data_IF_905314013890
#
_entry.id   IF_905314013890
#
_cell.length_a   1.000
_cell.length_b   1.000
_cell.length_c   1.000
_cell.angle_alpha   90.00
_cell.angle_beta   90.00
_cell.angle_gamma   90.00
#
_symmetry.space_group_name_H-M   'P 1'
#
loop_
_entity.id
_entity.type
_entity.pdbx_description
1 polymer ?
#
# COMPACT_ATOMS: atom_id res chain seq x y z
N UNK A 1 46.06 53.16 -40.60
CA UNK A 1 45.48 51.56 -39.89
C UNK A 1 44.51 51.68 -38.58
N UNK A 2 43.97 50.97 -38.93
CA UNK A 2 42.96 50.83 -37.44
C UNK A 2 43.42 48.95 -36.71
N UNK A 3 43.36 49.07 -35.74
CA UNK A 3 43.44 47.13 -35.32
C UNK A 3 41.97 46.83 -35.50
N UNK A 4 41.50 45.53 -35.55
CA UNK A 4 40.56 44.87 -35.35
C UNK A 4 40.44 44.49 -34.16
N UNK A 5 39.76 45.24 -33.22
CA UNK A 5 38.85 44.00 -31.82
C UNK A 5 38.21 43.13 -32.21
N UNK A 6 38.53 41.72 -31.89
CA UNK A 6 38.19 40.40 -32.09
C UNK A 6 37.18 40.51 -30.58
N UNK A 7 36.02 40.56 -30.75
CA UNK A 7 35.23 40.41 -29.41
C UNK A 7 35.33 39.08 -29.27
N UNK A 8 35.45 38.35 -28.54
CA UNK A 8 35.81 36.57 -27.61
C UNK A 8 34.20 36.55 -27.14
N UNK A 9 33.07 36.42 -27.67
CA UNK A 9 31.97 35.85 -27.17
C UNK A 9 31.69 34.38 -25.99
N UNK A 10 32.18 34.62 -25.54
CA UNK A 10 31.96 33.24 -24.39
C UNK A 10 30.74 33.02 -23.93
N UNK A 11 30.63 31.88 -24.80
CA UNK A 11 28.93 31.78 -24.51
C UNK A 11 29.11 30.22 -22.87
N UNK A 12 28.79 30.92 -22.35
CA UNK A 12 28.48 30.06 -20.82
C UNK A 12 27.25 28.90 -21.03
N UNK A 13 27.53 28.07 -21.59
CA UNK A 13 26.67 27.10 -21.30
C UNK A 13 26.42 26.88 -20.30
N UNK A 14 25.07 27.49 -19.41
CA UNK A 14 24.29 26.53 -18.07
C UNK A 14 24.04 25.44 -18.25
N UNK A 15 25.05 24.66 -18.18
CA UNK A 15 24.58 23.07 -17.74
C UNK A 15 23.36 22.92 -16.71
N UNK A 16 21.87 23.05 -16.97
CA UNK A 16 21.16 22.48 -15.68
C UNK A 16 21.04 21.18 -15.69
N UNK A 17 22.00 20.47 -14.40
CA UNK A 17 21.66 19.42 -14.09
C UNK A 17 20.04 19.54 -13.35
N UNK A 18 19.45 18.73 -14.28
CA UNK A 18 17.89 18.29 -13.82
C UNK A 18 18.53 17.07 -12.97
N UNK A 19 18.02 17.34 -11.65
CA UNK A 19 18.51 16.31 -10.67
C UNK A 19 17.35 15.35 -10.65
N UNK A 20 17.89 14.00 -11.60
CA UNK A 20 16.35 13.08 -11.60
C UNK A 20 15.36 13.52 -9.87
N UNK A 21 14.49 13.66 -9.98
CA UNK A 21 13.38 13.38 -9.23
C UNK A 21 13.10 12.32 -8.44
N UNK A 22 14.37 10.93 -8.97
CA UNK A 22 14.26 9.75 -8.24
C UNK A 22 14.30 9.89 -6.80
N UNK A 23 14.89 10.68 -6.17
CA UNK A 23 14.73 10.50 -4.63
C UNK A 23 13.38 10.52 -4.03
N UNK A 24 12.27 10.51 -4.15
CA UNK A 24 10.81 10.67 -3.94
C UNK A 24 10.39 9.53 -3.69
N UNK A 25 10.37 8.19 -4.06
CA UNK A 25 9.75 7.41 -4.28
C UNK A 25 10.43 5.96 -3.74
N UNK A 26 9.95 5.17 -3.17
CA UNK A 26 9.99 4.31 -2.24
C UNK A 26 10.28 2.69 -2.74
N UNK A 27 8.96 2.85 -3.20
CA UNK A 27 8.66 1.71 -4.24
C UNK A 27 7.66 2.19 -5.50
N UNK A 28 7.46 0.99 -6.54
CA UNK A 28 6.49 0.95 -7.39
C UNK A 28 5.71 -0.42 -7.40
N UNK A 29 4.53 -0.06 -7.52
CA UNK A 29 3.09 -1.77 -8.29
C UNK A 29 2.92 -1.11 -9.61
N UNK A 30 3.75 -1.89 -10.36
CA UNK A 30 3.29 -1.90 -12.10
C UNK A 30 4.12 -0.32 -12.19
N UNK A 31 3.41 0.38 -12.72
CA UNK A 31 3.86 1.57 -12.94
C UNK A 31 3.59 2.95 -12.10
N UNK A 32 2.84 2.20 -11.19
CA UNK A 32 2.20 3.39 -9.77
C UNK A 32 3.18 3.58 -8.57
N UNK A 33 3.79 4.56 -8.64
CA UNK A 33 5.16 5.11 -7.15
C UNK A 33 4.70 4.98 -6.51
N UNK A 34 5.34 4.62 -5.11
CA UNK A 34 4.84 4.75 -3.32
C UNK A 34 5.98 5.97 -3.32
N UNK A 35 4.79 6.97 -2.86
CA UNK A 35 5.96 8.20 -2.56
C UNK A 35 6.50 8.43 -1.64
N UNK A 36 7.61 8.50 -0.83
CA UNK A 36 8.28 8.85 0.19
C UNK A 36 7.85 9.73 1.38
N UNK A 37 7.14 10.64 0.65
CA UNK A 37 6.18 11.32 1.65
C UNK A 37 5.41 10.52 2.28
N UNK A 38 4.81 10.17 1.53
CA UNK A 38 2.68 9.27 1.75
C UNK A 38 3.06 8.20 2.75
N UNK A 39 4.41 7.30 1.83
CA UNK A 39 4.90 5.99 2.92
C UNK A 39 4.86 6.33 4.34
N UNK A 40 5.69 7.93 4.81
CA UNK A 40 6.29 8.15 6.01
C UNK A 40 5.35 8.48 6.71
N UNK A 41 4.56 8.89 6.22
CA UNK A 41 3.11 9.37 6.74
C UNK A 41 2.30 8.72 7.37
N UNK A 42 1.69 7.38 6.47
CA UNK A 42 1.63 6.16 6.83
C UNK A 42 1.65 5.69 8.05
N UNK A 43 3.22 5.33 7.55
CA UNK A 43 4.14 4.38 8.46
C UNK A 43 4.13 5.03 10.04
N UNK A 44 4.39 6.48 9.96
CA UNK A 44 4.14 7.24 11.45
C UNK A 44 2.71 6.99 11.90
N UNK A 45 1.52 7.26 11.23
CA UNK A 45 0.32 7.44 12.03
C UNK A 45 0.22 5.58 12.63
N UNK A 46 0.45 4.74 11.95
CA UNK A 46 0.81 3.49 12.28
C UNK A 46 1.61 3.23 13.78
N UNK A 47 2.51 3.72 13.76
CA UNK A 47 3.55 3.45 14.21
C UNK A 47 3.85 4.69 15.41
N UNK A 48 3.37 5.36 16.14
CA UNK A 48 3.24 6.83 16.65
C UNK A 48 4.23 6.92 17.35
N UNK A 49 4.63 5.99 18.57
CA UNK A 49 5.76 5.39 19.33
C UNK A 49 7.19 5.09 18.87
N UNK A 50 7.27 5.09 17.55
CA UNK A 50 8.68 5.01 16.85
C UNK A 50 8.78 6.48 16.47
N UNK A 51 10.27 7.07 16.96
CA UNK A 51 10.64 8.36 17.32
C UNK A 51 11.34 8.47 15.52
N UNK A 52 12.65 7.56 15.45
CA UNK A 52 13.62 7.12 14.86
C UNK A 52 13.30 5.76 14.18
N UNK A 53 13.01 5.28 12.72
CA UNK A 53 12.81 4.48 11.80
C UNK A 53 13.71 3.83 11.62
N UNK A 54 14.67 2.52 12.07
CA UNK A 54 15.60 2.09 11.11
C UNK A 54 15.05 1.18 9.86
N UNK A 55 16.27 1.17 8.99
CA UNK A 55 15.60 0.60 7.47
C UNK A 55 14.99 -0.61 7.84
N UNK A 56 15.18 -1.65 8.98
CA UNK A 56 14.52 -2.55 8.92
C UNK A 56 13.21 -2.32 9.03
N UNK A 57 12.81 -1.99 10.22
CA UNK A 57 11.46 -0.98 10.09
C UNK A 57 10.49 -0.23 9.29
N UNK A 58 11.01 0.09 8.42
CA UNK A 58 10.49 0.68 7.01
C UNK A 58 10.46 -0.61 6.00
N UNK A 59 11.71 -1.57 5.72
CA UNK A 59 11.64 -1.99 4.77
C UNK A 59 10.24 -3.39 5.04
N UNK A 60 10.07 -3.81 6.38
CA UNK A 60 9.49 -4.85 7.08
C UNK A 60 7.69 -4.21 6.73
N UNK A 61 7.74 -2.92 6.92
CA UNK A 61 6.53 -2.26 6.85
C UNK A 61 6.02 -1.82 5.20
N UNK A 62 7.20 -1.76 4.65
CA UNK A 62 7.06 -1.58 2.96
C UNK A 62 6.71 -2.81 2.33
N UNK A 63 7.13 -4.03 2.79
CA UNK A 63 5.83 -5.02 2.59
C UNK A 63 5.36 -5.10 2.74
N UNK A 64 4.22 -4.99 3.73
CA UNK A 64 3.42 -5.18 3.98
C UNK A 64 2.09 -3.98 3.47
N UNK A 65 2.80 -2.80 3.03
CA UNK A 65 2.25 -1.84 2.35
C UNK A 65 2.33 -1.75 0.61
N UNK A 66 3.49 -3.02 0.12
CA UNK A 66 3.07 -3.09 -1.13
C UNK A 66 2.22 -4.38 -1.14
N UNK A 67 1.85 -5.39 -0.29
CA UNK A 67 1.15 -5.97 -0.29
C UNK A 67 -0.44 -5.77 -0.14
N UNK A 68 -0.83 -4.58 0.44
CA UNK A 68 -1.88 -3.57 0.53
C UNK A 68 -1.97 -3.04 -0.79
N UNK A 69 -1.07 -2.57 -1.72
CA UNK A 69 -1.54 -1.97 -3.00
C UNK A 69 -1.82 -2.94 -3.90
N UNK A 70 -0.88 -4.09 -3.90
CA UNK A 70 -1.45 -5.07 -4.96
C UNK A 70 -2.62 -5.46 -4.99
N UNK A 71 -3.09 -5.66 -3.40
CA UNK A 71 -4.79 -5.74 -3.11
C UNK A 71 -6.18 -4.46 -3.90
N UNK A 72 -5.04 -3.54 -3.79
CA UNK A 72 -5.87 -2.03 -4.32
C UNK A 72 -5.84 -2.26 -5.70
N UNK A 73 -4.34 -2.75 -6.07
CA UNK A 73 -4.79 -2.66 -7.70
C UNK A 73 -5.18 -3.76 -8.30
N UNK A 74 -5.63 -4.73 -7.66
CA UNK A 74 -6.60 -6.10 -8.20
C UNK A 74 -7.96 -5.52 -8.16
N UNK A 75 -8.43 -4.80 -7.02
CA UNK A 75 -9.69 -4.08 -6.54
C UNK A 75 -9.94 -3.53 -7.98
N UNK A 76 -9.30 -2.34 -8.35
CA UNK A 76 -8.84 -1.56 -9.44
C UNK A 76 -9.59 -2.31 -10.84
N UNK A 77 -8.73 -3.37 -10.93
CA UNK A 77 -8.89 -4.18 -11.99
C UNK A 77 -10.11 -5.13 -12.73
N UNK A 78 -10.92 -4.80 -11.13
CA UNK A 78 -11.82 -5.68 -11.48
C UNK A 78 -13.16 -4.78 -11.48
N UNK A 79 -12.65 -3.27 -11.51
CA UNK A 79 -13.76 -2.44 -11.82
C UNK A 79 -14.41 -2.05 -10.17
N UNK A 80 -14.08 -2.31 -9.35
CA UNK A 80 -14.62 -2.32 -7.74
C UNK A 80 -14.52 -0.38 -7.38
N UNK A 81 -13.83 0.11 -7.83
CA UNK A 81 -13.87 2.08 -7.45
C UNK A 81 -14.49 2.59 -8.49
N UNK A 82 -15.73 1.45 -9.80
CA UNK A 82 -16.59 2.30 -10.25
C UNK A 82 -18.12 2.15 -9.82
N UNK A 83 -18.04 1.20 -8.93
CA UNK A 83 -18.93 0.73 -8.47
C UNK A 83 -19.70 2.00 -7.58
N UNK A 84 -20.84 2.13 -7.96
CA UNK A 84 -21.96 2.95 -7.44
C UNK A 84 -22.13 3.29 -5.56
N UNK A 85 -21.74 1.85 -4.74
CA UNK A 85 -21.85 1.60 -3.72
C UNK A 85 -20.69 2.79 -3.12
N UNK A 86 -19.20 2.33 -3.94
CA UNK A 86 -17.99 2.95 -3.76
C UNK A 86 -17.79 3.96 -3.74
N UNK A 87 -18.91 4.40 -4.66
CA UNK A 87 -18.67 6.34 -5.06
C UNK A 87 -19.48 6.88 -3.67
N UNK A 88 -20.57 6.45 -3.33
CA UNK A 88 -21.20 7.03 -2.41
C UNK A 88 -20.70 6.89 -1.40
N UNK A 89 -19.86 5.81 -0.80
CA UNK A 89 -19.26 5.43 0.22
C UNK A 89 -18.12 6.92 0.20
N UNK A 90 -17.39 6.77 -0.52
CA UNK A 90 -16.19 8.05 -0.78
C UNK A 90 -16.35 9.54 -0.95
N UNK A 91 -17.77 9.51 -1.42
CA UNK A 91 -18.28 10.82 -1.12
C UNK A 91 -19.01 11.39 -0.33
N UNK A 92 -19.43 10.37 0.42
CA UNK A 92 -20.05 10.32 2.21
C UNK A 92 -18.58 10.55 3.31
N UNK A 93 -17.87 9.88 3.03
CA UNK A 93 -16.89 10.18 3.80
C UNK A 93 -16.19 11.39 3.56
N UNK A 94 -15.79 11.91 2.47
CA UNK A 94 -15.20 13.23 1.59
C UNK A 94 -16.37 14.55 2.46
N UNK A 95 -17.08 14.28 2.25
CA UNK A 95 -18.51 15.47 2.80
C UNK A 95 -18.19 15.43 4.01
N UNK A 96 -17.75 14.12 5.23
CA UNK A 96 -18.10 14.40 6.68
C UNK A 96 -16.48 14.75 7.23
N UNK A 97 -15.23 14.51 6.54
CA UNK A 97 -14.01 15.07 6.82
C UNK A 97 -14.09 16.51 6.45
N UNK A 98 -15.06 17.30 5.18
CA UNK A 98 -14.44 18.63 5.13
C UNK A 98 -15.44 19.35 6.60
N UNK A 99 -16.52 18.94 6.70
CA UNK A 99 -17.50 19.39 7.28
C UNK A 99 -16.72 19.26 8.91
N UNK A 100 -15.91 18.84 9.41
CA UNK A 100 -14.91 18.46 10.82
C UNK A 100 -14.31 19.93 10.98
N UNK A 101 -13.99 20.78 9.13
CA UNK A 101 -12.97 21.95 9.62
C UNK A 101 -11.85 21.95 9.84
N UNK A 102 -11.48 20.41 10.61
CA UNK A 102 -9.86 20.41 11.33
C UNK A 102 -9.06 20.54 10.48
N UNK A 103 -8.89 20.08 9.03
CA UNK A 103 -7.73 19.92 8.08
C UNK A 103 -8.30 20.66 6.45
N UNK A 104 -7.30 21.72 5.99
CA UNK A 104 -7.78 22.54 4.73
C UNK A 104 -8.17 21.15 3.86
N UNK A 105 -9.14 21.08 2.75
CA UNK A 105 -9.30 20.20 1.44
C UNK A 105 -8.42 20.60 0.55
N UNK A 106 -7.16 21.67 0.65
CA UNK A 106 -6.59 21.63 0.10
C UNK A 106 -5.53 21.26 0.37
N UNK A 107 -4.69 20.78 1.63
CA UNK A 107 -3.54 20.21 2.13
C UNK A 107 -3.27 18.88 1.66
N UNK A 108 -2.33 18.39 1.58
CA UNK A 108 -1.80 17.36 1.08
C UNK A 108 -2.09 16.27 2.43
N UNK A 109 -2.26 16.50 3.83
CA UNK A 109 -2.33 15.78 4.36
C UNK A 109 -4.39 15.31 4.50
N UNK A 110 -4.95 16.00 3.64
CA UNK A 110 -5.93 15.93 3.44
C UNK A 110 -6.11 14.63 2.46
N UNK A 111 -5.43 15.07 0.99
CA UNK A 111 -5.03 13.93 0.13
C UNK A 111 -4.80 12.69 0.86
N UNK A 112 -4.00 12.43 1.53
CA UNK A 112 -3.33 11.22 1.99
C UNK A 112 -4.40 10.87 3.01
N UNK A 113 -5.10 11.48 3.77
CA UNK A 113 -6.90 11.00 4.46
C UNK A 113 -7.20 10.12 3.22
N UNK A 114 -7.50 11.09 2.69
CA UNK A 114 -8.56 10.43 1.59
C UNK A 114 -8.02 9.68 0.45
N UNK A 115 -7.04 9.44 -0.04
CA UNK A 115 -6.03 8.05 -0.48
C UNK A 115 -6.49 7.00 0.34
N UNK A 116 -5.99 6.77 1.43
CA UNK A 116 -5.90 5.79 2.45
C UNK A 116 -7.10 5.18 2.68
N UNK A 117 -8.45 6.40 2.96
CA UNK A 117 -9.77 5.74 2.91
C UNK A 117 -10.14 5.24 1.75
N UNK A 118 -10.10 5.61 0.39
CA UNK A 118 -9.82 5.35 -1.15
C UNK A 118 -9.50 3.91 -1.37
N UNK A 119 -8.57 4.19 -0.64
CA UNK A 119 -7.50 2.20 -0.88
C UNK A 119 -8.39 1.16 0.43
N UNK A 120 -8.38 2.25 1.15
CA UNK A 120 -8.61 1.18 2.38
C UNK A 120 -10.35 0.32 2.21
N UNK A 121 -11.08 1.16 1.69
CA UNK A 121 -12.84 0.26 1.26
C UNK A 121 -12.21 -0.56 0.13
N UNK A 122 -11.35 -0.12 -0.76
CA UNK A 122 -11.28 -1.41 -2.09
C UNK A 122 -10.75 -2.46 -1.34
N UNK A 123 -9.77 -2.19 -0.76
CA UNK A 123 -8.94 -3.47 0.49
C UNK A 123 -9.89 -4.41 0.93
N UNK A 124 -11.10 -3.81 1.44
CA UNK A 124 -11.79 -4.70 2.33
C UNK A 124 -12.60 -5.10 1.00
N UNK A 125 -13.63 -4.44 0.54
CA UNK A 125 -14.09 -4.93 -0.82
C UNK A 125 -13.65 -6.20 -1.09
N UNK A 126 -12.04 -6.19 -1.76
CA UNK A 126 -11.88 -6.77 -2.23
C UNK A 126 -11.42 -8.12 -1.13
N UNK A 127 -10.80 -8.06 -0.11
CA UNK A 127 -10.87 -9.29 0.90
C UNK A 127 -12.00 -9.88 1.06
N UNK A 128 -13.29 -9.34 1.32
CA UNK A 128 -14.74 -9.71 1.75
C UNK A 128 -14.81 -11.16 0.47
N UNK A 129 -14.79 -10.62 -0.80
CA UNK A 129 -15.22 -11.42 -2.11
C UNK A 129 -13.66 -12.72 -2.02
N UNK A 130 -12.41 -12.58 -1.61
CA UNK A 130 -11.70 -13.09 -1.85
C UNK A 130 -11.47 -14.42 -1.03
N UNK A 131 -11.35 -14.00 0.51
CA UNK A 131 -10.97 -15.01 1.53
C UNK A 131 -12.15 -14.69 2.23
N UNK A 132 -12.70 -13.18 3.33
CA UNK A 132 -13.70 -13.90 4.09
C UNK A 132 -15.29 -14.41 3.82
N UNK A 133 -15.68 -14.10 2.67
CA UNK A 133 -17.01 -14.66 2.00
C UNK A 133 -16.84 -16.59 2.27
N UNK A 134 -15.65 -17.04 2.36
CA UNK A 134 -15.52 -18.03 1.80
C UNK A 134 -14.96 -18.93 3.41
N UNK A 135 -14.34 -18.12 4.50
CA UNK A 135 -14.61 -18.49 5.96
C UNK A 135 -16.20 -18.30 6.79
N UNK A 136 -16.66 -17.70 6.39
CA UNK A 136 -17.81 -16.89 7.05
C UNK A 136 -18.76 -18.29 6.85
N UNK A 137 -19.20 -18.45 5.92
CA UNK A 137 -20.22 -19.33 5.78
C UNK A 137 -20.12 -20.43 4.71
N UNK A 138 -18.98 -21.58 5.61
CA UNK A 138 -18.41 -22.53 4.55
C UNK A 138 -17.67 -23.47 5.93
N UNK A 139 -18.42 -23.89 6.63
CA UNK A 139 -18.60 -24.80 7.25
C UNK A 139 -17.49 -25.98 6.47
N UNK A 140 -17.74 -26.47 5.56
CA UNK A 140 -17.11 -27.35 4.81
C UNK A 140 -15.83 -27.13 4.34
N UNK A 141 -15.68 -26.06 3.78
CA UNK A 141 -14.21 -25.78 3.26
C UNK A 141 -13.67 -25.94 5.20
N UNK A 142 -13.84 -25.42 5.74
CA UNK A 142 -12.93 -24.91 6.90
C UNK A 142 -13.00 -26.73 7.49
N UNK A 143 -13.30 -27.50 7.52
CA UNK A 143 -13.51 -28.88 7.86
C UNK A 143 -12.41 -29.57 7.28
N UNK A 144 -12.42 -29.49 5.72
CA UNK A 144 -11.12 -29.69 5.25
C UNK A 144 -9.84 -29.60 5.73
N UNK A 145 -10.17 -28.28 5.25
CA UNK A 145 -8.97 -27.49 5.93
C UNK A 145 -8.06 -28.27 7.29
N UNK A 146 -8.93 -28.48 8.37
CA UNK A 146 -8.87 -28.80 10.04
C UNK A 146 -8.64 -30.37 9.55
N UNK A 147 -8.43 -31.08 8.70
CA UNK A 147 -8.33 -32.44 8.62
C UNK A 147 -7.41 -32.60 8.45
N UNK A 148 -7.11 -31.71 7.20
CA UNK A 148 -5.60 -31.66 6.37
C UNK A 148 -4.36 -31.25 7.14
N UNK A 149 -4.96 -30.71 8.40
CA UNK A 149 -3.72 -30.10 9.41
C UNK A 149 -4.14 -30.17 11.06
N UNK A 150 -4.54 -31.57 10.98
CA UNK A 150 -5.63 -31.48 12.35
C UNK A 150 -4.50 -31.33 13.42
N UNK A 151 -3.15 -31.94 13.20
CA UNK A 151 -1.95 -32.19 14.30
C UNK A 151 -1.66 -30.74 14.43
N UNK A 152 -1.84 -29.75 14.24
CA UNK A 152 -1.66 -28.33 14.55
C UNK A 152 -2.44 -27.84 15.68
N UNK A 153 -3.94 -28.60 15.82
CA UNK A 153 -4.58 -28.10 16.73
C UNK A 153 -4.59 -29.04 17.60
N UNK A 154 -3.80 -29.72 17.86
CA UNK A 154 -3.69 -31.28 19.19
C UNK A 154 -4.22 -32.38 18.90
N UNK A 155 -5.14 -32.55 18.13
CA UNK A 155 -6.08 -33.42 17.47
C UNK A 155 -7.43 -33.05 18.37
N UNK A 156 -7.61 -31.92 18.90
CA UNK A 156 -8.96 -31.67 19.82
C UNK A 156 -10.26 -31.10 18.71
N UNK A 157 -11.26 -31.82 18.96
CA UNK A 157 -12.55 -31.63 17.82
C UNK A 157 -12.35 -30.38 17.74
N UNK A 158 -13.17 -30.38 15.77
CA UNK A 158 -13.38 -29.25 15.15
C UNK A 158 -14.12 -28.06 16.00
N UNK A 159 -15.47 -28.52 16.65
CA UNK A 159 -16.33 -27.46 17.17
C UNK A 159 -15.19 -26.70 18.28
N UNK A 160 -14.35 -27.09 19.23
CA UNK A 160 -13.26 -26.37 19.99
C UNK A 160 -12.56 -25.61 19.07
N UNK A 161 -11.99 -25.72 18.19
CA UNK A 161 -11.20 -24.85 17.91
C UNK A 161 -11.61 -23.88 16.10
N UNK A 162 -12.80 -24.14 15.69
CA UNK A 162 -13.41 -23.97 14.65
C UNK A 162 -12.86 -22.23 14.83
N UNK A 163 -12.72 -21.43 15.64
CA UNK A 163 -12.94 -20.28 15.32
C UNK A 163 -10.69 -20.21 14.97
N UNK A 164 -10.24 -20.48 15.43
CA UNK A 164 -8.79 -20.71 15.10
C UNK A 164 -9.11 -21.38 13.91
N UNK A 165 -9.44 -22.31 13.84
CA UNK A 165 -9.52 -22.79 12.13
C UNK A 165 -9.86 -21.83 10.86
N UNK A 166 -10.47 -21.51 11.39
CA UNK A 166 -10.92 -20.39 10.63
C UNK A 166 -9.94 -19.18 10.47
N UNK A 167 -9.44 -18.64 11.37
CA UNK A 167 -8.36 -17.56 11.38
C UNK A 167 -6.60 -18.02 10.89
N UNK A 168 -6.81 -19.56 10.63
CA UNK A 168 -5.71 -20.00 10.21
C UNK A 168 -5.70 -20.46 8.35
N UNK A 169 -7.06 -20.29 8.15
CA UNK A 169 -7.44 -20.48 7.01
C UNK A 169 -7.44 -18.87 6.30
N UNK A 170 -7.72 -18.26 7.17
CA UNK A 170 -7.67 -17.12 6.40
C UNK A 170 -6.50 -16.72 5.84
N UNK A 171 -5.63 -17.08 6.87
CA UNK A 171 -3.87 -16.24 6.34
C UNK A 171 -3.35 -17.57 5.47
N UNK A 172 -3.79 -18.42 5.40
CA UNK A 172 -3.60 -19.55 4.41
C UNK A 172 -4.50 -18.84 2.89
N UNK A 173 -5.63 -18.47 3.13
CA UNK A 173 -6.27 -18.10 1.69
C UNK A 173 -5.15 -16.45 1.28
N UNK A 174 -5.00 -16.00 2.35
CA UNK A 174 -4.56 -14.47 2.08
C UNK A 174 -2.88 -14.99 1.55
N UNK A 175 -2.49 -15.88 1.90
CA UNK A 175 -0.90 -16.12 1.35
C UNK A 175 -1.08 -16.44 0.19
N UNK A 176 -1.91 -17.57 0.06
CA UNK A 176 -1.67 -18.12 -1.71
C UNK A 176 -2.40 -16.94 -2.66
N UNK A 177 -3.50 -16.09 -2.17
CA UNK A 177 -4.21 -14.69 -2.93
C UNK A 177 -2.61 -14.19 -3.17
N UNK A 178 -1.85 -14.00 -2.02
CA UNK A 178 -0.29 -12.39 -2.37
C UNK A 178 0.21 -13.09 -3.10
N UNK A 179 0.87 -14.67 -2.94
CA UNK A 179 1.44 -15.12 -3.68
C UNK A 179 1.05 -14.81 -5.37
N UNK A 180 -0.22 -15.05 -5.53
CA UNK A 180 -0.89 -14.98 -6.78
C UNK A 180 -0.86 -13.75 -7.64
N UNK A 181 -0.74 -12.67 -6.54
CA UNK A 181 -0.71 -10.96 -7.11
C UNK A 181 0.56 -10.58 -7.07
N UNK A 182 1.43 -11.27 -6.39
CA UNK A 182 3.04 -11.26 -6.76
C UNK A 182 3.35 -11.64 -8.08
N UNK A 183 2.85 -12.59 -8.78
CA UNK A 183 2.84 -13.32 -9.99
C UNK A 183 2.37 -12.82 -11.47
N UNK A 184 1.21 -11.81 -10.96
CA UNK A 184 0.27 -11.10 -12.40
C UNK A 184 0.85 -9.76 -11.64
N UNK A 185 1.59 -9.13 -10.94
CA UNK A 185 1.92 -7.53 -10.92
C UNK A 185 3.64 -7.50 -10.17
N UNK A 186 3.78 -5.87 -11.21
CA UNK A 186 5.62 -5.99 -10.88
C UNK A 186 5.62 -5.42 -9.53
N UNK A 187 6.78 -5.45 -8.51
CA UNK A 187 6.83 -4.71 -7.53
C UNK A 187 8.31 -4.39 -7.62
N UNK A 188 8.70 -2.88 -7.82
CA UNK A 188 9.91 -2.35 -7.86
C UNK A 188 10.26 -1.90 -6.02
N UNK A 189 11.01 -2.43 -5.81
CA UNK A 189 11.83 -1.61 -4.38
C UNK A 189 12.53 -0.28 -4.64
N UNK A 190 12.67 0.98 -4.06
CA UNK A 190 13.91 1.61 -4.03
C UNK A 190 14.06 1.48 -2.89
N UNK A 191 15.60 0.48 -2.94
CA UNK A 191 16.44 0.64 -1.30
C UNK A 191 16.98 1.68 -1.23
N UNK A 192 17.40 2.47 -1.80
CA UNK A 192 18.10 3.31 -1.48
C UNK A 192 17.39 4.76 -1.03
N UNK A 193 16.12 5.29 -1.71
CA UNK A 193 15.18 5.97 -1.31
C UNK A 193 14.24 5.51 0.34
N UNK A 194 14.99 4.11 0.65
CA UNK A 194 14.06 3.77 1.46
C UNK A 194 15.33 3.84 2.56
N UNK A 195 16.60 3.80 2.26
CA UNK A 195 17.55 3.98 2.97
C UNK A 195 17.92 5.56 3.60
N UNK A 196 17.51 6.77 2.86
CA UNK A 196 17.55 7.85 2.90
C UNK A 196 16.41 8.72 3.70
N UNK A 197 15.34 7.36 4.16
CA UNK A 197 14.51 7.79 5.10
C UNK A 197 14.42 6.91 6.56
N UNK A 198 15.94 6.03 6.31
CA UNK A 198 15.79 5.63 8.02
C UNK A 198 16.63 6.45 8.72
N UNK A 199 16.26 6.51 9.97
CA UNK A 199 17.11 7.43 10.66
C UNK A 199 17.80 6.23 11.83
N UNK A 200 19.58 6.39 11.98
CA UNK A 200 19.85 5.55 13.12
C UNK A 200 19.63 5.89 14.52
#
# INVERSE_FOLDING_TARGET
MLPFVRKFCCIFLFYFFVQPAFAQNVAYVNEKAIGAKEFMWIFKKNHPNVANASYQDLADYLKLYTHFKLKVAEAKALGLDTDTAYKKEINGYEKALKAQKKISPKSITFNYIMNEYREGVLMFAISEQKIWSKTQNNDGQLLDFYQKNKSIYNNRDFSEVRGQVSSDYELFLEDQWIKSLTSKYTIKINEEGLRKLARP
#
